data_IF_882319197095
#
_entry.id   IF_882319197095
#
_cell.length_a   1.000
_cell.length_b   1.000
_cell.length_c   1.000
_cell.angle_alpha   90.00
_cell.angle_beta   90.00
_cell.angle_gamma   90.00
#
_symmetry.space_group_name_H-M   'P 1'
#
loop_
_entity.id
_entity.type
_entity.pdbx_description
1 polymer ?
#
# COMPACT_ATOMS: atom_id res chain seq x y z
N UNK A 1 -11.25 -20.34 10.13
CA UNK A 1 -12.51 -19.95 9.13
C UNK A 1 -10.92 -19.59 8.28
N UNK A 2 -11.31 -19.83 6.97
CA UNK A 2 -10.73 -19.94 5.50
C UNK A 2 -11.42 -18.74 4.86
N UNK A 3 -10.40 -17.74 4.47
CA UNK A 3 -10.82 -16.60 4.09
C UNK A 3 -9.85 -16.85 2.37
N UNK A 4 -10.85 -16.55 1.41
CA UNK A 4 -10.19 -16.27 -0.11
C UNK A 4 -10.23 -15.01 0.08
N UNK A 5 -9.02 -14.58 -0.20
CA UNK A 5 -9.17 -12.75 -0.78
C UNK A 5 -8.44 -13.06 -2.17
N UNK A 6 -9.36 -12.15 -3.03
CA UNK A 6 -9.19 -11.59 -4.61
C UNK A 6 -8.49 -9.96 -4.34
N UNK A 7 -7.59 -9.91 -4.66
CA UNK A 7 -7.13 -8.29 -4.97
C UNK A 7 -7.13 -7.91 -6.88
N UNK A 8 -7.08 -6.91 -7.39
CA UNK A 8 -7.37 -6.35 -8.61
C UNK A 8 -7.44 -4.96 -8.71
N UNK A 9 -7.01 -3.92 -7.48
CA UNK A 9 -7.29 -2.54 -7.53
C UNK A 9 -6.32 -2.17 -8.55
N UNK A 10 -5.15 -2.05 -8.85
CA UNK A 10 -4.06 -1.43 -9.98
C UNK A 10 -3.66 -2.20 -10.42
N UNK A 11 -2.19 -2.89 -10.90
CA UNK A 11 -1.78 -4.43 -11.43
C UNK A 11 -1.17 -5.14 -10.90
N UNK A 12 -1.68 -5.81 -9.81
CA UNK A 12 -1.40 -7.02 -8.91
C UNK A 12 -2.71 -7.42 -9.46
N UNK A 13 -2.69 -8.72 -10.08
CA UNK A 13 -4.08 -9.95 -9.43
C UNK A 13 -3.43 -10.77 -8.79
N UNK A 14 -4.05 -10.64 -7.83
CA UNK A 14 -3.77 -11.88 -6.33
C UNK A 14 -5.15 -11.85 -6.01
N UNK A 15 -4.48 -13.52 -5.39
CA UNK A 15 -5.17 -14.55 -4.74
C UNK A 15 -4.72 -15.09 -3.57
N UNK A 16 -5.49 -15.20 -2.07
CA UNK A 16 -4.66 -15.34 -1.01
C UNK A 16 -5.60 -16.27 -0.03
N UNK A 17 -5.27 -17.86 -0.09
CA UNK A 17 -6.17 -18.53 1.52
C UNK A 17 -5.61 -17.80 2.42
N UNK A 18 -6.13 -17.57 3.36
CA UNK A 18 -5.95 -17.05 4.65
C UNK A 18 -7.03 -17.91 5.85
N UNK A 19 -6.36 -18.49 6.59
CA UNK A 19 -6.57 -19.44 8.13
C UNK A 19 -6.60 -18.64 9.10
N UNK A 20 -7.97 -18.16 9.57
CA UNK A 20 -8.16 -17.09 11.05
C UNK A 20 -8.65 -18.44 12.38
N UNK A 21 -7.95 -17.91 13.21
CA UNK A 21 -8.63 -18.46 14.57
C UNK A 21 -8.24 -17.53 15.54
N UNK A 22 -9.48 -17.07 16.18
CA UNK A 22 -9.74 -15.95 16.93
C UNK A 22 -8.78 -14.77 16.15
N UNK A 23 -7.32 -14.61 16.81
CA UNK A 23 -6.90 -13.56 16.71
C UNK A 23 -5.36 -13.39 16.30
N UNK A 24 -5.19 -15.00 15.37
CA UNK A 24 -4.36 -15.47 15.11
C UNK A 24 -5.17 -15.83 13.18
N UNK A 25 -3.82 -14.98 12.46
CA UNK A 25 -3.93 -15.29 11.27
C UNK A 25 -2.67 -15.67 10.56
N UNK A 26 -3.22 -17.07 9.67
CA UNK A 26 -2.13 -17.82 9.17
C UNK A 26 -2.10 -17.77 7.30
N UNK A 27 -1.16 -17.43 6.65
CA UNK A 27 -1.03 -17.13 5.32
C UNK A 27 -0.89 -18.76 5.08
N UNK A 28 -2.57 -19.32 4.19
CA UNK A 28 -2.03 -20.76 3.24
C UNK A 28 -1.31 -20.50 2.15
N UNK A 29 -2.08 -19.56 1.30
CA UNK A 29 -1.53 -19.47 0.01
C UNK A 29 -1.34 -17.35 -0.36
N UNK A 30 -0.32 -17.36 -1.00
CA UNK A 30 -0.27 -15.65 -1.39
C UNK A 30 0.21 -15.88 -2.75
N UNK A 31 -0.72 -16.01 -3.62
CA UNK A 31 -0.36 -15.84 -5.67
C UNK A 31 -0.37 -14.61 -6.19
N UNK A 32 0.42 -14.28 -6.82
CA UNK A 32 0.32 -12.85 -7.16
C UNK A 32 1.05 -12.94 -8.38
N UNK A 33 0.04 -12.55 -9.76
CA UNK A 33 0.69 -12.09 -10.59
C UNK A 33 0.81 -10.36 -11.36
N UNK A 34 1.87 -10.17 -11.05
CA UNK A 34 2.23 -8.90 -11.21
C UNK A 34 2.60 -8.08 -12.91
N UNK A 35 1.85 -7.19 -12.86
CA UNK A 35 2.24 -6.50 -14.58
C UNK A 35 3.41 -5.68 -14.77
N UNK A 36 3.99 -5.52 -13.75
CA UNK A 36 5.14 -4.20 -13.38
C UNK A 36 5.57 -4.57 -14.94
N UNK A 37 6.01 -5.74 -15.29
CA UNK A 37 7.20 -5.60 -17.02
C UNK A 37 6.18 -5.16 -17.79
N UNK A 38 5.08 -5.09 -17.65
CA UNK A 38 4.02 -5.03 -19.27
C UNK A 38 4.24 -3.58 -18.78
N UNK A 39 3.77 -2.69 -17.76
CA UNK A 39 3.83 -1.54 -17.74
C UNK A 39 5.16 -0.62 -17.66
N UNK A 40 5.87 -1.41 -17.25
CA UNK A 40 7.71 -0.53 -17.33
C UNK A 40 8.08 0.15 -18.70
N UNK A 41 7.57 -0.56 -19.86
CA UNK A 41 7.38 -0.02 -21.22
C UNK A 41 6.92 1.49 -21.29
N UNK A 42 5.31 1.97 -20.40
CA UNK A 42 4.48 2.89 -20.35
C UNK A 42 5.34 3.91 -19.69
N UNK A 43 6.18 3.72 -18.57
CA UNK A 43 7.16 4.14 -17.27
C UNK A 43 5.67 4.55 -16.39
N UNK A 44 4.73 3.56 -15.78
CA UNK A 44 3.80 3.56 -15.19
C UNK A 44 2.40 2.47 -15.73
N UNK A 45 1.45 2.99 -14.79
CA UNK A 45 0.12 1.57 -14.72
C UNK A 45 -0.62 2.79 -15.73
N UNK A 46 -1.23 2.03 -17.29
CA UNK A 46 -1.96 1.78 -17.92
C UNK A 46 -3.14 1.40 -17.52
N UNK A 47 -4.44 2.37 -17.55
CA UNK A 47 -5.66 1.49 -16.73
C UNK A 47 -6.22 0.44 -17.64
N UNK A 48 -6.28 0.87 -19.13
CA UNK A 48 -6.80 -0.15 -19.91
C UNK A 48 -5.82 -1.58 -19.86
N UNK A 49 -4.72 -1.18 -20.52
CA UNK A 49 -4.44 -2.57 -20.27
C UNK A 49 -4.34 -3.52 -18.60
N UNK A 50 -4.26 -2.77 -17.67
CA UNK A 50 -4.33 -3.32 -16.27
C UNK A 50 -5.89 -4.03 -16.01
N UNK A 51 -6.57 -3.54 -16.68
CA UNK A 51 -7.62 -4.33 -16.44
C UNK A 51 -8.21 -5.32 -17.90
N UNK A 52 -7.21 -5.57 -18.60
CA UNK A 52 -7.34 -6.38 -19.59
C UNK A 52 -6.69 -7.56 -18.81
N UNK A 53 -5.43 -7.42 -18.56
CA UNK A 53 -4.44 -8.42 -17.69
C UNK A 53 -5.35 -9.06 -16.73
N UNK A 54 -6.00 -8.48 -15.78
CA UNK A 54 -6.45 -8.82 -14.89
C UNK A 54 -7.63 -9.63 -15.27
N UNK A 55 -8.36 -9.68 -16.35
CA UNK A 55 -9.27 -10.74 -17.30
C UNK A 55 -8.33 -12.19 -17.47
N UNK A 56 -7.38 -11.66 -18.08
CA UNK A 56 -6.58 -12.99 -18.27
C UNK A 56 -6.05 -14.07 -17.28
N UNK A 57 -5.80 -13.45 -15.95
CA UNK A 57 -5.08 -14.26 -15.14
C UNK A 57 -6.22 -14.19 -13.65
N UNK A 58 -6.93 -13.79 -13.41
CA UNK A 58 -7.59 -14.14 -12.38
C UNK A 58 -7.99 -15.13 -12.01
N UNK A 59 -8.65 -16.30 -12.88
CA UNK A 59 -8.72 -17.34 -12.75
C UNK A 59 -7.71 -18.05 -12.66
N UNK A 60 -6.62 -18.28 -13.11
CA UNK A 60 -5.64 -18.84 -13.13
C UNK A 60 -4.77 -18.63 -11.52
N UNK A 61 -4.69 -17.06 -11.06
CA UNK A 61 -4.18 -17.15 -9.89
C UNK A 61 -5.28 -17.53 -8.63
N UNK A 62 -6.50 -17.34 -9.29
CA UNK A 62 -7.23 -17.96 -8.17
C UNK A 62 -7.33 -19.45 -8.08
N UNK A 63 -6.79 -20.21 -9.01
CA UNK A 63 -6.93 -22.22 -8.88
C UNK A 63 -5.90 -21.83 -8.47
N UNK A 64 -4.95 -21.39 -8.83
CA UNK A 64 -2.94 -21.66 -7.91
C UNK A 64 -3.07 -21.23 -6.46
N UNK A 65 -4.05 -20.45 -5.90
CA UNK A 65 -3.59 -19.89 -4.50
C UNK A 65 -4.47 -21.18 -3.94
N UNK A 66 -5.76 -21.54 -4.29
CA UNK A 66 -6.52 -22.86 -3.78
C UNK A 66 -5.66 -24.13 -3.94
N UNK A 67 -5.16 -24.22 -5.08
CA UNK A 67 -4.41 -25.36 -4.46
C UNK A 67 -3.02 -25.30 -3.99
N UNK A 68 -2.36 -24.02 -3.58
CA UNK A 68 -1.00 -23.88 -2.72
C UNK A 68 -1.41 -23.73 -1.22
N UNK A 69 -3.04 -23.75 -0.74
CA UNK A 69 -3.69 -23.84 -0.01
C UNK A 69 -3.88 -25.32 0.77
N UNK A 70 -3.90 -26.18 -0.46
CA UNK A 70 -4.09 -27.76 -0.25
C UNK A 70 -6.07 -27.30 0.00
N UNK A 71 -6.77 -26.91 -0.91
CA UNK A 71 -8.18 -25.87 -0.34
C UNK A 71 -9.00 -26.52 -2.00
N UNK A 72 -10.18 -26.63 -1.60
CA UNK A 72 -11.58 -26.93 -2.43
C UNK A 72 -12.18 -25.35 -2.34
N UNK A 73 -12.54 -25.04 -3.35
CA UNK A 73 -13.60 -23.47 -3.14
C UNK A 73 -14.82 -24.19 -1.72
N UNK A 74 -15.67 -25.40 -1.73
CA UNK A 74 -16.13 -25.30 -0.71
C UNK A 74 -15.51 -25.66 0.38
N UNK A 75 -14.16 -25.82 0.71
CA UNK A 75 -13.57 -25.21 2.06
C UNK A 75 -13.45 -24.14 2.31
N UNK A 76 -14.11 -23.15 1.69
CA UNK A 76 -14.15 -21.25 1.85
C UNK A 76 -15.25 -21.44 2.44
N UNK A 77 -14.68 -20.24 3.90
CA UNK A 77 -16.14 -19.84 4.65
C UNK A 77 -16.72 -18.18 4.03
N UNK A 78 -15.45 -17.77 3.50
CA UNK A 78 -15.96 -16.31 2.91
C UNK A 78 -15.11 -15.96 2.02
N UNK A 79 -15.65 -15.37 0.65
CA UNK A 79 -14.50 -14.56 -0.34
C UNK A 79 -14.51 -12.79 0.03
N UNK A 80 -13.34 -12.58 0.26
CA UNK A 80 -12.81 -11.19 0.60
C UNK A 80 -12.49 -10.86 -1.23
N UNK A 81 -13.21 -9.33 -1.27
CA UNK A 81 -12.67 -8.68 -2.28
C UNK A 81 -12.41 -7.22 -2.61
N UNK A 82 -11.62 -6.90 -2.75
CA UNK A 82 -11.11 -5.29 -2.92
C UNK A 82 -12.68 -4.75 -3.93
N UNK A 83 -13.28 -3.71 -3.46
CA UNK A 83 -14.43 -3.00 -4.06
C UNK A 83 -13.96 -1.50 -4.08
N UNK A 84 -13.15 -0.72 -3.45
CA UNK A 84 -12.80 0.70 -3.64
C UNK A 84 -11.09 0.75 -2.76
N UNK A 85 -10.84 1.49 -3.20
CA UNK A 85 -10.47 2.19 -4.40
C UNK A 85 -9.53 1.56 -5.31
N UNK A 86 -9.39 2.27 -6.42
CA UNK A 86 -8.80 1.81 -7.57
C UNK A 86 -9.16 2.23 -8.44
N UNK A 87 -8.42 1.21 -9.68
CA UNK A 87 -8.59 1.74 -11.10
C UNK A 87 -10.09 0.96 -11.87
N UNK A 88 -11.20 1.79 -11.67
CA UNK A 88 -12.00 1.28 -11.90
C UNK A 88 -12.61 -0.19 -12.92
N UNK A 89 -11.69 -0.13 -13.95
CA UNK A 89 -11.60 -1.08 -14.87
C UNK A 89 -10.85 -2.39 -14.45
N UNK A 90 -9.84 -2.06 -13.52
CA UNK A 90 -9.17 -3.75 -12.87
C UNK A 90 -10.03 -4.52 -11.90
N UNK A 91 -10.93 -3.26 -10.99
CA UNK A 91 -11.63 -3.24 -9.45
C UNK A 91 -12.80 -3.96 -10.26
N UNK A 92 -13.66 -3.68 -11.46
CA UNK A 92 -14.88 -4.42 -11.78
C UNK A 92 -14.35 -6.14 -12.06
N UNK A 93 -13.52 -6.40 -12.57
CA UNK A 93 -12.58 -7.76 -12.56
C UNK A 93 -12.42 -8.60 -11.63
N UNK A 94 -12.37 -7.79 -10.73
CA UNK A 94 -12.41 -8.77 -9.08
C UNK A 94 -13.78 -9.10 -8.55
N UNK A 95 -14.02 -7.39 -8.35
CA UNK A 95 -15.41 -7.84 -8.24
C UNK A 95 -16.17 -8.68 -8.72
N UNK A 96 -16.26 -8.82 -9.66
CA UNK A 96 -17.76 -9.58 -10.62
C UNK A 96 -17.15 -11.11 -10.67
N UNK A 97 -15.84 -11.29 -10.85
CA UNK A 97 -15.36 -12.32 -10.84
C UNK A 97 -15.31 -13.21 -9.16
N UNK A 98 -15.18 -12.42 -8.39
CA UNK A 98 -15.41 -12.89 -6.49
C UNK A 98 -17.33 -13.16 -6.58
N UNK A 99 -18.22 -12.13 -7.35
CA UNK A 99 -19.28 -12.16 -7.04
C UNK A 99 -20.11 -13.71 -7.29
N UNK A 100 -19.05 -13.82 -8.83
CA UNK A 100 -19.82 -14.91 -9.73
C UNK A 100 -19.33 -16.19 -9.06
N UNK A 101 -17.95 -16.39 -8.65
CA UNK A 101 -17.64 -17.24 -7.48
C UNK A 101 -18.49 -17.85 -6.28
N UNK A 102 -19.16 -16.37 -5.71
CA UNK A 102 -19.78 -16.57 -4.43
C UNK A 102 -20.83 -17.09 -4.50
N UNK A 103 -21.58 -16.47 -5.26
CA UNK A 103 -23.12 -16.98 -5.65
C UNK A 103 -23.52 -18.46 -6.11
N UNK A 104 -21.79 -18.84 -6.85
CA UNK A 104 -21.83 -20.15 -7.34
C UNK A 104 -21.61 -21.49 -6.07
N UNK A 105 -21.07 -20.93 -5.37
CA UNK A 105 -20.58 -21.75 -4.14
C UNK A 105 -21.44 -21.45 -2.94
N UNK A 106 -22.59 -20.57 -2.81
CA UNK A 106 -23.18 -20.03 -2.20
C UNK A 106 -22.41 -19.63 -0.70
N UNK A 107 -21.23 -18.81 -0.72
CA UNK A 107 -20.52 -18.38 -0.11
C UNK A 107 -20.70 -16.58 0.20
N UNK A 108 -20.48 -16.17 1.42
CA UNK A 108 -20.45 -14.81 1.76
C UNK A 108 -19.86 -14.19 1.19
N UNK A 109 -19.67 -13.03 0.19
CA UNK A 109 -19.22 -12.13 -0.05
C UNK A 109 -18.75 -11.23 0.91
N UNK A 110 -17.53 -10.76 0.93
CA UNK A 110 -16.85 -9.17 1.98
C UNK A 110 -16.70 -8.33 0.97
N UNK A 111 -17.22 -6.99 1.00
CA UNK A 111 -16.19 -6.02 0.60
C UNK A 111 -15.20 -5.56 1.07
N UNK A 112 -13.88 -5.17 0.37
CA UNK A 112 -12.72 -4.92 1.32
C UNK A 112 -12.62 -3.48 0.42
N UNK A 113 -12.29 -1.84 1.48
CA UNK A 113 -11.12 -1.03 1.04
C UNK A 113 -9.88 -1.37 0.84
N UNK A 114 -9.06 -1.22 -0.32
CA UNK A 114 -8.11 -1.53 -0.32
C UNK A 114 -6.50 -0.60 0.36
N UNK A 115 -7.05 0.81 1.09
CA UNK A 115 -6.35 1.06 1.63
C UNK A 115 -6.28 0.23 3.06
N UNK A 116 -7.75 0.34 3.90
CA UNK A 116 -7.84 -0.82 4.95
C UNK A 116 -7.39 -1.71 4.70
N UNK A 117 -7.05 -2.53 3.95
CA UNK A 117 -6.20 -3.81 3.79
C UNK A 117 -4.78 -3.83 3.88
N UNK A 118 -4.47 -2.85 3.24
CA UNK A 118 -2.90 -2.74 3.56
C UNK A 118 -2.98 -2.23 4.98
N UNK A 119 -3.75 -1.54 5.77
CA UNK A 119 -3.20 -1.40 7.28
C UNK A 119 -3.42 -2.88 8.19
N UNK A 120 -4.78 -3.68 7.33
CA UNK A 120 -4.92 -4.93 7.91
C UNK A 120 -3.37 -6.01 7.79
N UNK A 121 -2.49 -6.00 6.90
CA UNK A 121 -1.57 -6.88 6.50
C UNK A 121 -0.98 -7.05 7.99
N UNK A 122 -0.91 -5.96 9.00
CA UNK A 122 -0.12 -6.15 10.20
C UNK A 122 -0.39 -7.05 11.03
N UNK A 123 -1.95 -7.75 10.84
CA UNK A 123 -2.33 -8.85 11.51
C UNK A 123 -2.09 -9.77 11.28
N UNK A 124 -1.73 -9.88 9.67
CA UNK A 124 -0.45 -11.40 9.65
C UNK A 124 0.60 -11.55 10.26
N UNK A 125 0.91 -10.74 10.93
CA UNK A 125 2.62 -10.64 11.46
C UNK A 125 2.34 -11.05 12.88
N UNK A 126 3.27 -12.38 13.21
CA UNK A 126 3.24 -13.01 15.04
C UNK A 126 2.91 -12.14 15.57
N UNK A 127 3.22 -10.88 15.40
CA UNK A 127 3.72 -9.68 16.85
C UNK A 127 2.36 -8.94 16.20
N UNK A 128 1.02 -9.15 15.97
CA UNK A 128 -0.09 -8.30 15.36
C UNK A 128 -0.62 -7.06 16.59
N UNK A 129 -0.45 -5.87 16.09
CA UNK A 129 -0.95 -5.09 16.89
C UNK A 129 -2.40 -4.73 17.68
N UNK A 130 -2.43 -5.07 18.81
CA UNK A 130 -4.33 -4.75 18.90
C UNK A 130 -4.38 -3.44 18.70
N UNK A 131 -5.85 -3.08 18.25
CA UNK A 131 -6.37 -1.86 18.57
C UNK A 131 -6.89 -1.53 19.63
N UNK A 132 -6.61 -0.13 20.14
CA UNK A 132 -6.28 0.94 19.17
C UNK A 132 -4.70 1.14 18.72
N UNK A 133 -4.23 1.83 17.75
CA UNK A 133 -3.29 1.99 17.43
C UNK A 133 -3.59 3.48 16.35
N UNK A 134 -2.05 4.15 16.03
CA UNK A 134 -2.27 5.10 14.65
C UNK A 134 -1.62 3.95 13.38
N UNK A 135 -1.98 4.84 12.55
CA UNK A 135 -1.81 3.78 11.56
C UNK A 135 -1.34 4.89 10.06
N UNK A 136 -0.01 4.59 9.43
CA UNK A 136 0.27 5.46 8.09
C UNK A 136 0.27 4.28 7.25
N UNK A 137 -0.69 4.43 6.12
CA UNK A 137 -0.65 3.95 5.07
C UNK A 137 0.30 5.05 3.86
N UNK A 138 1.66 4.31 3.61
CA UNK A 138 2.35 5.54 2.31
C UNK A 138 2.54 3.52 1.28
N UNK A 139 1.41 4.68 0.35
CA UNK A 139 2.04 3.68 -1.30
C UNK A 139 1.82 4.89 -2.33
N UNK A 140 1.76 3.62 -3.44
CA UNK A 140 1.60 4.93 -5.21
C UNK A 140 0.45 5.71 -5.08
N UNK A 141 -0.37 5.41 -4.92
CA UNK A 141 -1.58 6.34 -4.86
C UNK A 141 -2.18 6.23 -3.31
N UNK A 142 -1.53 6.22 -2.41
CA UNK A 142 -1.78 6.85 -1.29
C UNK A 142 -0.56 7.47 -0.40
N UNK A 143 -1.52 8.71 0.47
CA UNK A 143 -0.78 8.88 1.93
C UNK A 143 -1.14 9.16 2.79
N UNK A 144 -1.34 8.44 3.74
CA UNK A 144 -2.61 8.97 4.85
C UNK A 144 -2.11 8.62 6.35
N UNK A 145 -2.25 9.14 7.11
CA UNK A 145 -2.70 8.72 8.79
C UNK A 145 -3.81 8.46 9.43
N UNK A 146 -4.45 7.31 9.99
CA UNK A 146 -5.38 6.72 11.00
C UNK A 146 -5.71 6.57 11.96
N UNK A 147 -6.63 7.09 12.86
CA UNK A 147 -6.78 6.08 14.00
C UNK A 147 -7.75 4.76 14.08
N UNK A 148 -6.74 3.66 14.00
CA UNK A 148 -7.42 2.44 14.50
C UNK A 148 -8.37 2.24 15.74
N UNK A 149 -9.16 2.48 15.74
CA UNK A 149 -10.45 2.00 17.08
C UNK A 149 -10.16 0.02 16.95
N UNK A 150 -10.58 -0.11 15.70
CA UNK A 150 -10.55 -1.30 15.61
C UNK A 150 -9.87 -1.90 13.93
N UNK A 151 -10.27 -3.17 13.96
CA UNK A 151 -9.61 -3.76 11.95
C UNK A 151 -10.67 -3.06 11.29
N UNK A 152 -11.29 -2.67 11.54
CA UNK A 152 -12.83 -2.60 10.64
C UNK A 152 -13.20 -0.52 10.56
N UNK A 153 -12.47 -0.16 11.78
CA UNK A 153 -13.17 1.36 11.99
C UNK A 153 -11.55 1.92 12.05
N UNK A 154 -11.52 2.64 11.04
CA UNK A 154 -10.14 3.77 10.82
C UNK A 154 -10.99 4.74 10.38
N UNK A 155 -10.24 5.79 11.66
CA UNK A 155 -10.70 7.64 11.51
C UNK A 155 -9.42 8.09 10.63
N UNK A 156 -9.66 8.74 9.60
CA UNK A 156 -8.53 9.40 8.11
C UNK A 156 -8.23 10.68 9.31
N UNK A 157 -7.32 10.94 9.99
CA UNK A 157 -7.01 12.28 10.90
C UNK A 157 -6.10 13.28 9.77
N UNK A 158 -5.22 12.26 8.83
CA UNK A 158 -4.42 13.00 7.94
C UNK A 158 -4.35 12.40 6.48
N UNK A 159 -3.96 13.15 5.25
CA UNK A 159 -3.87 12.42 3.94
C UNK A 159 -3.22 13.67 3.45
N UNK A 160 -2.34 12.70 2.11
CA UNK A 160 -1.98 14.06 1.08
C UNK A 160 -3.10 14.91 0.50
N UNK A 161 -2.63 16.11 -0.06
CA UNK A 161 -3.57 16.95 -0.73
C UNK A 161 -2.98 17.26 -1.98
N UNK A 162 -2.50 15.99 -2.70
CA UNK A 162 -1.99 16.05 -4.10
C UNK A 162 -1.20 14.68 -4.17
N UNK A 163 -0.18 14.62 -4.80
CA UNK A 163 0.43 13.64 -4.91
C UNK A 163 0.62 12.21 -3.74
N UNK A 164 0.48 11.56 -4.17
CA UNK A 164 1.31 10.39 -3.01
C UNK A 164 2.69 10.17 -2.99
N UNK A 165 3.38 9.97 -1.87
CA UNK A 165 4.60 9.57 -1.63
C UNK A 165 5.06 8.82 -2.20
N UNK A 166 4.16 7.52 -2.96
CA UNK A 166 5.09 6.70 -4.59
C UNK A 166 5.03 7.28 -5.48
N UNK A 167 4.12 7.89 -5.77
CA UNK A 167 4.02 8.39 -6.95
C UNK A 167 5.15 9.23 -7.64
N UNK A 168 5.16 9.98 -6.23
CA UNK A 168 6.42 11.44 -6.21
C UNK A 168 7.62 10.61 -6.54
N UNK A 169 7.92 9.76 -5.85
CA UNK A 169 9.04 8.38 -5.77
C UNK A 169 9.22 8.04 -7.15
N UNK A 170 7.93 7.85 -8.07
CA UNK A 170 8.66 7.20 -9.58
C UNK A 170 8.39 8.17 -10.33
N UNK A 171 7.79 9.31 -10.69
CA UNK A 171 8.02 10.58 -11.10
C UNK A 171 9.31 11.01 -11.19
N UNK A 172 10.18 11.26 -9.99
CA UNK A 172 11.28 11.77 -9.95
C UNK A 172 12.28 10.42 -10.05
N UNK A 173 12.34 9.50 -10.08
CA UNK A 173 13.08 8.14 -10.80
C UNK A 173 12.96 8.36 -11.83
N UNK A 174 11.92 7.89 -12.35
CA UNK A 174 11.79 8.17 -13.91
C UNK A 174 12.70 9.32 -14.83
N UNK A 175 12.75 10.45 -14.16
CA UNK A 175 13.36 11.99 -14.91
C UNK A 175 15.19 11.44 -14.35
N UNK A 176 15.31 10.84 -13.71
CA UNK A 176 16.86 10.22 -13.37
C UNK A 176 17.35 9.40 -14.03
N UNK A 177 16.03 8.59 -14.99
CA UNK A 177 16.30 7.39 -16.24
C UNK A 177 16.20 5.95 -15.12
N UNK A 178 15.80 6.28 -13.49
CA UNK A 178 15.41 4.74 -12.95
C UNK A 178 13.98 4.17 -13.85
N UNK A 179 14.10 2.76 -13.87
CA UNK A 179 13.15 1.61 -14.13
C UNK A 179 11.86 2.53 -13.12
N UNK A 180 10.59 1.92 -13.48
CA UNK A 180 9.67 1.57 -13.08
C UNK A 180 9.32 0.22 -12.40
N UNK A 181 8.57 0.16 -11.05
CA UNK A 181 8.63 1.32 -10.17
C UNK A 181 9.70 1.54 -9.97
N UNK A 182 9.84 3.00 -9.12
CA UNK A 182 10.94 3.88 -8.78
C UNK A 182 11.18 3.70 -7.73
N UNK A 183 10.28 3.63 -6.58
CA UNK A 183 10.65 3.67 -5.09
C UNK A 183 12.25 2.71 -4.54
N UNK A 184 11.37 1.37 -4.98
CA UNK A 184 13.02 0.77 -4.79
C UNK A 184 14.33 0.61 -5.39
N UNK A 185 14.69 1.04 -6.54
CA UNK A 185 15.35 1.85 -7.07
C UNK A 185 15.77 3.41 -6.49
N UNK A 186 15.30 3.92 -5.97
CA UNK A 186 15.05 5.42 -5.37
C UNK A 186 16.06 4.90 -3.87
N UNK A 187 15.77 3.60 -3.27
CA UNK A 187 16.06 3.81 -2.17
C UNK A 187 17.02 2.98 -1.94
N UNK A 188 17.61 2.04 -2.74
CA UNK A 188 18.80 1.58 -2.84
C UNK A 188 19.65 2.82 -3.19
N UNK A 189 19.32 3.43 -4.42
CA UNK A 189 20.47 4.40 -5.06
C UNK A 189 21.34 5.66 -4.00
N UNK A 190 19.85 5.32 -3.00
CA UNK A 190 19.75 6.38 -1.65
C UNK A 190 21.47 6.33 -0.92
N UNK A 191 21.45 4.78 -0.74
CA UNK A 191 22.20 4.57 0.27
C UNK A 191 23.91 5.24 -0.12
N UNK A 192 23.76 5.38 -1.02
CA UNK A 192 25.15 5.80 -1.64
C UNK A 192 25.09 7.14 -2.30
N UNK A 193 24.51 8.03 -2.26
CA UNK A 193 24.38 9.64 -2.37
C UNK A 193 24.70 10.34 -0.88
N UNK A 194 24.76 11.61 -0.96
CA UNK A 194 24.90 12.26 0.36
C UNK A 194 23.51 13.29 0.54
N UNK A 195 22.44 12.86 1.26
CA UNK A 195 21.53 13.40 2.12
C UNK A 195 21.32 15.08 1.68
N UNK A 196 22.56 15.39 1.95
CA UNK A 196 22.44 17.20 2.28
C UNK A 196 23.10 17.70 0.97
N UNK A 197 23.02 16.87 0.02
CA UNK A 197 23.66 17.22 -1.64
C UNK A 197 22.94 18.91 -2.13
N UNK A 198 21.58 18.13 -2.06
CA UNK A 198 20.13 19.03 -2.40
C UNK A 198 19.26 19.55 -1.38
N UNK A 199 19.23 20.28 -1.03
CA UNK A 199 18.00 21.34 -0.22
C UNK A 199 16.73 21.03 -0.90
N UNK A 200 15.99 20.23 -0.60
CA UNK A 200 14.59 20.02 -0.86
C UNK A 200 13.77 20.85 0.18
N UNK A 201 12.24 21.18 -0.37
CA UNK A 201 10.98 21.14 0.26
C UNK A 201 10.40 20.17 1.05
N UNK A 202 10.13 20.34 2.14
CA UNK A 202 9.62 19.94 3.65
C UNK A 202 7.52 19.15 2.66
N UNK A 203 7.85 17.89 2.74
CA UNK A 203 5.97 17.81 2.06
C UNK A 203 5.17 17.94 3.15
N UNK A 204 5.73 18.33 4.50
CA UNK A 204 4.82 18.86 5.67
C UNK A 204 4.37 20.01 5.42
N UNK A 205 2.62 20.71 5.21
CA UNK A 205 2.43 21.41 5.27
C UNK A 205 2.26 21.89 6.48
N UNK A 206 2.50 23.23 6.33
CA UNK A 206 2.99 24.50 7.27
C UNK A 206 1.46 24.86 7.98
N UNK A 207 0.94 25.00 9.34
CA UNK A 207 -0.04 25.28 9.96
C UNK A 207 -0.20 24.43 10.76
N UNK A 208 -2.00 24.68 10.94
CA UNK A 208 -2.49 23.63 12.16
C UNK A 208 -3.04 22.36 11.15
N UNK A 209 -2.70 22.14 10.43
CA UNK A 209 -3.07 20.44 10.04
C UNK A 209 -1.53 19.52 10.34
N UNK A 210 -2.04 17.73 9.83
CA UNK A 210 -1.41 16.74 9.81
C UNK A 210 -1.01 16.50 8.31
N UNK A 211 -2.05 17.13 7.46
CA UNK A 211 -1.59 16.80 6.16
C UNK A 211 -0.48 16.70 5.20
N UNK A 212 -0.42 16.57 3.87
CA UNK A 212 1.09 16.25 3.28
C UNK A 212 0.99 16.78 1.94
N UNK A 213 1.78 17.35 1.16
CA UNK A 213 1.91 17.64 -0.54
C UNK A 213 3.23 17.30 -0.97
N UNK A 214 3.27 16.37 -1.84
CA UNK A 214 4.58 15.97 -2.54
C UNK A 214 4.23 16.67 -4.12
N UNK A 215 3.68 17.13 -4.04
CA UNK A 215 3.58 18.13 -5.68
C UNK A 215 4.93 19.41 -5.51
N UNK A 216 5.10 20.02 -4.47
CA UNK A 216 5.71 20.68 -4.53
C UNK A 216 7.28 20.42 -4.31
N UNK A 217 7.24 18.88 -3.42
CA UNK A 217 9.08 18.23 -3.21
C UNK A 217 8.83 17.41 -4.56
N UNK A 218 8.36 16.86 -5.53
CA UNK A 218 8.27 16.64 -6.48
C UNK A 218 8.93 17.50 -7.85
N UNK A 219 7.79 18.70 -7.83
CA UNK A 219 8.70 19.94 -8.64
C UNK A 219 9.68 20.39 -8.39
N UNK A 220 10.12 20.82 -7.07
CA UNK A 220 11.81 20.94 -6.96
C UNK A 220 12.78 20.14 -7.43
N UNK A 221 12.70 18.83 -6.70
CA UNK A 221 13.28 17.38 -8.00
C UNK A 221 13.55 17.68 -9.54
N UNK A 222 12.14 17.88 -10.18
CA UNK A 222 12.33 18.10 -11.15
C UNK A 222 13.08 19.48 -11.68
N UNK A 223 12.91 20.45 -11.14
CA UNK A 223 13.47 21.50 -11.53
C UNK A 223 14.88 21.67 -11.33
N UNK A 224 15.49 21.01 -10.68
CA UNK A 224 16.73 20.53 -9.84
C UNK A 224 17.98 20.15 -11.25
N UNK A 225 17.06 19.10 -11.81
CA UNK A 225 17.15 17.97 -12.63
C UNK A 225 17.63 19.34 -14.11
N UNK A 226 16.42 19.86 -14.52
CA UNK A 226 15.99 20.70 -15.57
C UNK A 226 17.14 21.35 -15.22
N UNK A 227 17.45 22.46 -14.54
CA UNK A 227 18.12 23.47 -14.08
C UNK A 227 20.10 23.15 -14.41
N UNK A 228 20.14 22.08 -13.96
CA UNK A 228 21.39 21.61 -14.07
C UNK A 228 21.44 20.53 -15.62
N UNK A 229 20.69 20.48 -16.21
CA UNK A 229 21.02 20.55 -17.88
C UNK A 229 20.29 21.27 -19.08
N UNK A 230 20.09 22.39 -18.32
CA UNK A 230 20.41 23.90 -18.67
C UNK A 230 21.83 24.75 -18.83
N UNK A 231 22.69 24.27 -17.26
CA UNK A 231 23.97 24.61 -17.91
C UNK A 231 24.81 23.84 -17.79
N UNK A 232 24.59 22.91 -18.51
CA UNK A 232 25.28 21.78 -19.36
C UNK A 232 25.80 21.32 -17.95
N UNK A 233 25.47 20.95 -16.76
CA UNK A 233 26.20 20.36 -15.76
C UNK A 233 25.12 18.83 -15.08
N UNK A 234 25.84 17.69 -14.84
CA UNK A 234 25.44 16.52 -14.62
C UNK A 234 24.96 17.07 -12.82
N UNK A 235 23.35 16.56 -12.85
CA UNK A 235 23.39 16.16 -11.39
C UNK A 235 23.93 14.79 -10.99
N UNK A 236 24.68 14.94 -9.92
CA UNK A 236 25.01 13.65 -9.50
C UNK A 236 23.83 12.46 -8.87
N UNK A 237 22.98 11.38 -9.52
CA UNK A 237 21.99 10.80 -9.41
C UNK A 237 21.59 9.95 -7.68
N UNK A 238 22.59 10.00 -7.50
CA UNK A 238 22.87 9.06 -6.13
C UNK A 238 22.77 10.15 -4.76
N UNK A 239 23.21 11.27 -4.80
CA UNK A 239 23.07 12.77 -3.94
C UNK A 239 21.58 13.12 -4.28
N UNK A 240 20.74 12.58 -5.11
CA UNK A 240 19.57 13.55 -5.76
C UNK A 240 18.72 12.50 -4.70
N UNK A 241 18.66 11.15 -5.17
CA UNK A 241 18.12 10.04 -4.43
C UNK A 241 18.15 10.32 -3.60
N UNK A 242 19.10 10.45 -2.47
CA UNK A 242 19.63 10.79 -0.80
C UNK A 242 18.77 11.40 -0.55
N UNK A 243 19.02 13.04 -1.62
CA UNK A 243 18.57 14.07 -0.89
C UNK A 243 16.78 14.02 -1.01
N UNK A 244 16.40 13.95 -2.01
CA UNK A 244 14.76 13.25 -2.01
C UNK A 244 13.83 12.43 -0.96
N UNK A 245 15.00 11.23 -0.90
CA UNK A 245 14.33 9.72 0.18
C UNK A 245 14.68 11.08 1.46
N UNK A 246 15.61 11.49 2.10
CA UNK A 246 15.91 12.17 3.43
C UNK A 246 14.73 13.15 3.33
N UNK A 247 14.11 14.09 2.15
CA UNK A 247 13.13 15.20 2.89
C UNK A 247 11.91 14.43 2.83
N UNK A 248 11.49 13.05 1.99
CA UNK A 248 10.32 12.73 1.86
C UNK A 248 10.16 11.58 3.44
N UNK A 249 11.39 10.97 3.58
CA UNK A 249 11.27 10.60 5.01
C UNK A 249 11.34 11.82 6.34
N UNK A 250 11.44 12.50 6.60
CA UNK A 250 11.41 13.98 7.37
C UNK A 250 10.28 13.99 7.24
N UNK A 251 9.93 14.74 6.29
CA UNK A 251 8.55 14.86 6.45
C UNK A 251 6.88 14.04 6.85
N UNK A 252 7.33 12.63 6.68
CA UNK A 252 6.15 11.39 7.39
C UNK A 252 6.32 11.43 8.26
N UNK A 253 8.31 11.55 8.82
CA UNK A 253 8.40 11.07 10.23
C UNK A 253 8.23 12.44 11.41
N UNK A 254 7.93 13.81 10.60
CA UNK A 254 7.29 14.70 11.29
C UNK A 254 5.40 14.53 11.77
N UNK A 255 5.11 14.30 10.43
CA UNK A 255 4.05 13.95 11.21
C UNK A 255 3.33 12.83 11.60
N UNK A 256 3.88 11.76 11.38
CA UNK A 256 3.85 10.22 12.54
C UNK A 256 4.43 10.92 13.64
N UNK A 257 5.54 12.00 14.14
CA UNK A 257 5.38 11.80 15.26
C UNK A 257 4.57 12.93 16.21
N UNK A 258 4.14 13.86 15.22
CA UNK A 258 2.49 14.92 15.74
C UNK A 258 1.22 14.26 15.80
N UNK A 259 1.27 13.00 14.62
CA UNK A 259 -0.39 12.13 14.69
C UNK A 259 -0.07 11.43 16.31
N UNK A 260 1.10 10.40 16.34
CA UNK A 260 1.41 9.85 18.02
C UNK A 260 0.71 10.76 19.15
N UNK A 261 1.38 12.11 18.69
CA UNK A 261 1.16 13.15 20.16
C UNK A 261 -0.28 13.30 20.14
N UNK A 262 -0.79 13.49 18.69
CA UNK A 262 -2.47 14.14 18.77
C UNK A 262 -3.13 12.33 19.21
N UNK A 263 -3.49 11.51 19.07
CA UNK A 263 -3.26 10.60 19.46
C UNK A 263 -3.14 9.84 20.82
N UNK A 264 -2.44 10.08 21.22
CA UNK A 264 -1.86 9.69 22.42
C UNK A 264 -1.56 7.82 22.49
N UNK A 265 -1.33 7.67 21.15
CA UNK A 265 -1.34 5.94 20.94
C UNK A 265 0.23 5.64 21.25
N UNK A 266 0.80 4.70 21.80
CA UNK A 266 2.21 4.18 22.05
C UNK A 266 2.61 2.94 20.98
N UNK A 267 1.99 2.84 19.77
CA UNK A 267 1.34 2.18 18.29
C UNK A 267 1.48 2.88 17.27
N UNK A 268 2.80 2.81 16.46
CA UNK A 268 2.34 2.69 15.13
C UNK A 268 2.77 1.57 14.35
N UNK A 269 1.59 1.94 13.32
CA UNK A 269 1.68 0.88 11.77
C UNK A 269 2.11 1.40 10.66
N UNK A 270 2.95 1.46 10.37
CA UNK A 270 2.80 1.46 8.82
C UNK A 270 2.57 0.57 7.70
N UNK A 271 2.47 0.72 6.80
CA UNK A 271 1.68 0.09 5.90
C UNK A 271 1.76 0.19 4.24
N UNK A 272 1.81 -0.08 3.44
CA UNK A 272 1.63 0.08 1.85
C UNK A 272 2.81 0.11 0.93
N UNK A 273 3.19 0.00 -0.13
CA UNK A 273 4.19 -0.40 -0.93
C UNK A 273 5.60 0.33 -0.24
N UNK A 274 5.62 1.83 0.18
CA UNK A 274 6.24 2.71 0.71
C UNK A 274 6.97 1.92 1.86
N UNK A 275 6.30 1.38 2.37
CA UNK A 275 6.73 0.40 3.77
C UNK A 275 7.58 -0.05 3.43
N UNK A 276 7.97 -0.65 2.23
CA UNK A 276 9.16 -1.04 2.01
C UNK A 276 10.47 -0.62 1.93
N UNK A 277 10.52 0.84 1.80
CA UNK A 277 11.41 1.68 2.00
C UNK A 277 12.51 1.95 2.81
N UNK A 278 13.94 1.79 3.14
CA UNK A 278 14.67 1.27 4.48
C UNK A 278 14.72 2.49 5.41
N UNK A 279 15.42 4.01 4.44
CA UNK A 279 14.98 4.72 5.09
C UNK A 279 13.77 5.46 5.84
N UNK A 280 12.72 5.57 5.13
CA UNK A 280 11.51 5.39 5.93
C UNK A 280 11.11 4.65 7.23
N UNK A 281 11.42 3.14 7.30
CA UNK A 281 11.74 2.43 8.34
C UNK A 281 12.72 3.13 9.34
N UNK A 282 13.54 3.44 9.38
CA UNK A 282 14.66 3.97 10.35
C UNK A 282 14.06 5.09 10.72
N UNK A 283 13.83 5.72 9.37
CA UNK A 283 13.27 7.33 10.19
C UNK A 283 12.40 7.23 11.31
N UNK A 284 11.18 6.21 11.22
CA UNK A 284 9.96 5.99 11.66
C UNK A 284 10.36 5.34 12.92
N UNK A 285 11.17 4.28 13.13
CA UNK A 285 11.74 3.71 14.18
C UNK A 285 12.27 4.55 15.29
N UNK A 286 13.29 5.57 14.75
CA UNK A 286 13.89 6.67 15.42
C UNK A 286 12.64 7.64 16.42
N UNK A 287 11.15 8.13 15.79
CA UNK A 287 10.41 8.61 15.87
C UNK A 287 9.67 7.66 17.25
N UNK A 288 9.52 6.20 16.93
CA UNK A 288 8.83 5.43 18.00
C UNK A 288 9.92 5.40 19.42
N UNK A 289 10.94 5.30 19.11
CA UNK A 289 12.23 5.09 20.30
C UNK A 289 12.05 6.64 21.20
N UNK A 290 11.74 7.72 20.53
CA UNK A 290 11.87 9.24 21.07
C UNK A 290 10.47 9.33 21.45
N UNK A 291 9.52 8.48 21.17
CA UNK A 291 8.17 8.60 21.65
C UNK A 291 7.76 7.59 23.09
N UNK A 292 8.58 6.67 22.87
CA UNK A 292 8.64 5.21 23.71
C UNK A 292 7.01 4.95 23.32
N UNK A 293 7.42 4.38 21.77
CA UNK A 293 5.86 3.84 21.05
C UNK A 293 6.78 2.53 20.43
N UNK A 294 5.88 1.58 19.92
CA UNK A 294 6.21 0.59 19.34
C UNK A 294 6.15 0.51 18.06
N UNK A 295 6.64 0.37 16.89
CA UNK A 295 6.64 0.20 15.64
C UNK A 295 5.92 -1.19 15.00
N UNK A 296 5.31 -0.97 14.30
CA UNK A 296 4.61 -2.12 13.69
C UNK A 296 4.70 -2.37 12.12
N UNK A 297 5.17 -3.41 11.53
CA UNK A 297 5.20 -3.22 9.51
C UNK A 297 5.37 -4.70 9.21
N UNK A 298 4.40 -5.04 8.40
CA UNK A 298 4.11 -6.43 7.75
C UNK A 298 5.86 -6.38 7.08
N UNK A 299 6.27 -8.01 7.01
CA UNK A 299 7.29 -8.26 6.44
C UNK A 299 7.25 -7.57 4.51
N UNK A 300 8.71 -7.33 3.84
CA UNK A 300 8.20 -6.68 2.99
C UNK A 300 7.40 -7.28 1.88
N UNK A 301 7.68 -8.49 1.57
CA UNK A 301 6.82 -9.46 0.97
C UNK A 301 5.04 -9.07 1.05
N UNK A 302 4.78 -8.68 1.77
CA UNK A 302 3.75 -8.06 2.25
C UNK A 302 3.12 -6.01 2.61
N UNK A 303 4.34 -5.90 1.81
CA UNK A 303 3.94 -4.33 1.78
C UNK A 303 3.54 -3.91 0.43
N UNK A 304 4.12 -4.40 -0.58
CA UNK A 304 3.24 -4.39 -2.05
C UNK A 304 1.39 -4.89 -2.15
N UNK A 305 0.96 -5.08 -2.76
CA UNK A 305 -0.56 -4.99 -2.94
C UNK A 305 -0.88 -6.74 -3.41
N UNK A 306 -1.46 -7.09 -2.73
CA UNK A 306 -1.42 -8.75 -2.49
C UNK A 306 -2.84 -9.27 -1.90
N UNK A 307 -2.97 -10.16 -1.99
CA UNK A 307 -4.34 -10.81 -1.34
C UNK A 307 -4.67 -10.95 -0.35
N UNK A 308 -3.79 -11.28 0.54
CA UNK A 308 -3.11 -11.95 2.31
C UNK A 308 -3.99 -10.44 2.76
N UNK A 309 -3.42 -9.50 2.69
CA UNK A 309 -3.90 -8.01 3.37
C UNK A 309 -5.57 -8.07 2.94
N UNK A 310 -6.15 -8.40 1.85
CA UNK A 310 -7.55 -8.13 1.42
C UNK A 310 -8.34 -9.65 2.49
N UNK A 311 -7.40 -10.93 2.38
CA UNK A 311 -8.59 -11.71 2.94
C UNK A 311 -8.41 -11.49 5.03
N UNK A 312 -7.41 -11.11 5.27
CA UNK A 312 -7.07 -10.42 6.83
C UNK A 312 -8.15 -9.26 7.00
N UNK A 313 -8.58 -8.35 5.74
CA UNK A 313 -9.55 -7.31 6.17
C UNK A 313 -10.89 -7.65 6.66
N UNK A 314 -11.07 -8.90 4.88
CA UNK A 314 -12.24 -9.85 4.91
C UNK A 314 -12.22 -10.73 6.45
N UNK A 315 -11.74 -10.79 6.89
CA UNK A 315 -11.76 -12.04 8.19
C UNK A 315 -12.50 -10.94 8.90
N UNK A 316 -11.56 -9.33 9.39
CA UNK A 316 -12.31 -8.74 10.60
C UNK A 316 -13.74 -7.82 10.08
N UNK A 317 -13.72 -7.37 8.96
CA UNK A 317 -15.39 -7.25 8.22
C UNK A 317 -16.23 -8.23 8.25
N UNK A 318 -16.10 -9.38 8.29
CA UNK A 318 -16.85 -11.34 8.10
C UNK A 318 -17.28 -11.19 9.79
N UNK A 319 -16.56 -10.90 10.56
CA UNK A 319 -16.97 -11.22 12.25
C UNK A 319 -18.10 -9.76 12.88
N UNK A 320 -17.69 -8.87 11.84
CA UNK A 320 -18.45 -7.59 12.37
C UNK A 320 -19.96 -7.57 11.78
N UNK A 321 -20.39 -8.67 10.70
CA UNK A 321 -21.65 -8.86 10.33
C UNK A 321 -21.54 -7.77 8.57
N UNK A 322 -20.46 -7.53 8.29
CA UNK A 322 -20.58 -6.77 6.86
C UNK A 322 -19.88 -7.58 6.10
N UNK A 323 -21.50 -7.41 5.50
CA UNK A 323 -21.12 -8.95 3.82
C UNK A 323 -22.12 -7.86 3.07
N UNK A 324 -21.81 -8.50 1.51
CA UNK A 324 -22.23 -8.24 0.15
C UNK A 324 -22.83 -9.26 -0.36
N UNK A 325 -23.71 -8.67 -1.37
CA UNK A 325 -24.79 -9.27 -2.21
C UNK A 325 -24.20 -9.27 -3.45
N UNK A 326 -25.08 -9.76 -4.99
CA UNK A 326 -24.65 -9.79 -6.22
C UNK A 326 -24.61 -7.98 -6.43
N UNK A 327 -25.40 -7.12 -6.01
CA UNK A 327 -25.72 -5.84 -6.29
C UNK A 327 -24.35 -5.01 -5.62
N UNK A 328 -23.12 -5.65 -5.17
CA UNK A 328 -21.92 -4.93 -4.87
C UNK A 328 -20.92 -4.87 -6.08
N UNK A 329 -21.09 -3.46 -6.22
CA UNK A 329 -20.33 -2.85 -7.07
C UNK A 329 -18.73 -1.97 -7.09
N UNK A 330 -17.77 -1.74 -7.96
CA UNK A 330 -16.77 -1.29 -7.69
C UNK A 330 -16.48 0.59 -7.62
N UNK A 331 -16.04 0.76 -6.31
CA UNK A 331 -15.59 2.60 -6.48
C UNK A 331 -14.41 3.06 -6.55
N UNK A 332 -14.07 4.47 -7.38
CA UNK A 332 -12.97 4.68 -7.32
C UNK A 332 -12.58 5.42 -6.29
N UNK A 333 -13.33 5.48 -5.01
CA UNK A 333 -13.20 6.79 -3.94
C UNK A 333 -13.40 6.15 -2.87
#
# INVERSE_FOLDING_TARGET
MKILGIESSCDETAASVVFADGDSLKILSNTVASQIAMHREWGGVVPELAGRAHIEKISEVCESALKDADCAITDIDAIAVTSSPGLIGALLVGVNFAKALAFANNIPLVPVEHVHAHLCAVALTENAPKPPFTALAVSGGHTAIYKANSYVDFEEIASTRDDAAGEAFDKVARVIGLPYPGGAAMDKLAHEGDKNAIAFPSPAIAGDTLDFSFSGLKTAALNAVHNAKQKNQEIDRKDLAASFTAAVCAGISKRADEALKKTGSKKLVLAGGVAANSHLRAALKAVCDKRGAELFMPPISLCGDNAAMVAAAGYFRYLEGIRADTSLNAFTD
#
